data_IF_533766096196
#
_entry.id   IF_533766096196
#
_cell.length_a   1.000
_cell.length_b   1.000
_cell.length_c   1.000
_cell.angle_alpha   90.00
_cell.angle_beta   90.00
_cell.angle_gamma   90.00
#
_symmetry.space_group_name_H-M   'P 1'
#
loop_
_entity.id
_entity.type
_entity.pdbx_description
1 polymer ?
#
# COMPACT_ATOMS: atom_id res chain seq x y z
N UNK A 1 66.37 22.13 -89.63
CA UNK A 1 66.08 20.97 -89.01
C UNK A 1 66.04 20.96 -87.64
N UNK A 2 65.15 21.37 -86.83
CA UNK A 2 65.01 21.66 -85.82
C UNK A 2 64.15 20.81 -84.94
N UNK A 3 64.95 20.06 -83.96
CA UNK A 3 65.01 19.03 -83.08
C UNK A 3 64.09 19.99 -81.57
N UNK A 4 62.44 19.53 -81.27
CA UNK A 4 62.30 20.52 -80.03
C UNK A 4 62.05 18.69 -79.19
N UNK A 5 62.72 19.14 -77.87
CA UNK A 5 62.44 18.09 -76.74
C UNK A 5 60.90 18.36 -76.65
N UNK A 6 60.54 17.74 -75.96
CA UNK A 6 58.63 17.74 -75.17
C UNK A 6 59.50 17.70 -73.38
N UNK A 7 58.65 19.01 -72.78
CA UNK A 7 58.99 19.26 -71.40
C UNK A 7 58.85 17.83 -70.61
N UNK A 8 59.21 17.69 -69.14
CA UNK A 8 59.03 16.47 -68.27
C UNK A 8 57.95 17.95 -67.58
N UNK A 9 56.48 17.05 -67.79
CA UNK A 9 55.45 17.42 -66.52
C UNK A 9 56.18 17.06 -65.11
N UNK A 10 56.11 17.50 -64.61
CA UNK A 10 56.66 17.06 -62.65
C UNK A 10 54.88 16.71 -61.93
N UNK A 11 54.93 15.77 -61.84
CA UNK A 11 53.47 15.15 -61.30
C UNK A 11 53.65 15.77 -59.52
N UNK A 12 53.24 16.45 -59.20
CA UNK A 12 52.70 17.23 -58.14
C UNK A 12 52.02 16.05 -57.11
N UNK A 13 52.58 15.13 -56.12
CA UNK A 13 51.94 14.50 -55.56
C UNK A 13 51.39 14.97 -54.30
N UNK A 14 49.62 15.54 -54.84
CA UNK A 14 48.86 15.67 -53.93
C UNK A 14 47.87 14.85 -52.99
N UNK A 15 48.44 15.25 -51.36
CA UNK A 15 47.66 14.87 -50.59
C UNK A 15 46.16 14.09 -50.20
N UNK A 16 46.20 12.65 -50.33
CA UNK A 16 45.27 11.82 -50.15
C UNK A 16 45.05 11.31 -48.74
N UNK A 17 45.56 11.80 -47.70
CA UNK A 17 45.55 11.36 -46.71
C UNK A 17 44.47 12.40 -45.21
N UNK A 18 44.00 13.28 -46.12
CA UNK A 18 42.81 14.13 -45.18
C UNK A 18 41.13 13.67 -44.95
N UNK A 19 41.04 12.92 -45.94
CA UNK A 19 39.75 12.67 -45.45
C UNK A 19 39.02 11.40 -44.52
N UNK A 20 40.12 10.53 -44.79
CA UNK A 20 40.01 9.26 -44.12
C UNK A 20 40.21 9.26 -42.33
N UNK A 21 40.85 10.25 -41.76
CA UNK A 21 40.83 10.59 -40.76
C UNK A 21 39.53 11.30 -40.21
N UNK A 22 39.02 12.69 -40.75
CA UNK A 22 37.62 12.94 -40.87
C UNK A 22 36.17 12.11 -40.72
N UNK A 23 36.57 10.90 -41.47
CA UNK A 23 35.21 9.69 -41.73
C UNK A 23 35.35 9.45 -40.36
N UNK A 24 36.62 8.95 -40.11
CA UNK A 24 36.92 7.39 -38.53
C UNK A 24 36.29 8.17 -37.26
N UNK A 25 36.85 9.45 -37.09
CA UNK A 25 36.37 10.07 -36.16
C UNK A 25 34.67 10.92 -35.83
N UNK A 26 33.96 11.09 -37.59
CA UNK A 26 32.95 10.96 -37.54
C UNK A 26 31.82 9.74 -37.00
N UNK A 27 32.17 8.87 -37.63
CA UNK A 27 31.84 7.01 -37.17
C UNK A 27 32.10 6.87 -35.42
N UNK A 28 33.13 8.01 -35.19
CA UNK A 28 33.13 7.09 -33.60
C UNK A 28 31.86 8.18 -32.72
N UNK A 29 32.07 9.25 -33.25
CA UNK A 29 30.94 10.15 -32.65
C UNK A 29 29.65 9.51 -32.77
N UNK A 30 29.38 9.20 -33.93
CA UNK A 30 27.79 8.44 -34.09
C UNK A 30 27.73 6.80 -33.59
N UNK A 31 28.74 6.49 -32.85
CA UNK A 31 28.86 5.33 -32.21
C UNK A 31 28.58 5.39 -30.49
N UNK A 32 29.22 6.94 -30.21
CA UNK A 32 29.08 7.35 -28.92
C UNK A 32 27.96 7.72 -28.54
N UNK A 33 27.08 8.52 -29.79
CA UNK A 33 26.13 8.99 -29.70
C UNK A 33 24.85 8.02 -29.43
N UNK A 34 25.09 6.86 -30.19
CA UNK A 34 24.21 5.86 -30.03
C UNK A 34 24.21 4.83 -28.59
N UNK A 35 25.31 5.29 -28.20
CA UNK A 35 25.30 4.11 -27.01
C UNK A 35 25.01 5.03 -25.85
N UNK A 36 25.55 6.54 -25.82
CA UNK A 36 24.56 7.22 -25.16
C UNK A 36 22.84 7.08 -25.10
N UNK A 37 22.87 6.85 -26.14
CA UNK A 37 21.05 6.74 -26.13
C UNK A 37 20.59 5.78 -25.68
N UNK A 38 21.31 4.54 -25.66
CA UNK A 38 20.61 3.30 -25.26
C UNK A 38 21.13 3.45 -23.06
N UNK A 39 22.25 3.73 -23.52
CA UNK A 39 22.84 3.81 -21.82
C UNK A 39 22.04 4.32 -21.40
N UNK A 40 21.27 5.88 -21.55
CA UNK A 40 20.97 7.00 -20.46
C UNK A 40 19.30 6.68 -19.87
N UNK A 41 18.71 5.94 -20.95
CA UNK A 41 17.45 5.20 -20.36
C UNK A 41 18.00 4.62 -19.00
N UNK A 42 18.73 3.90 -19.28
CA UNK A 42 18.99 2.88 -18.16
C UNK A 42 19.65 3.46 -16.66
N UNK A 43 20.44 4.06 -16.81
CA UNK A 43 20.67 4.88 -16.40
C UNK A 43 20.09 5.76 -15.22
N UNK A 44 19.02 6.48 -15.91
CA UNK A 44 17.80 7.93 -16.12
C UNK A 44 16.90 6.53 -14.94
N UNK A 45 16.61 5.26 -15.93
CA UNK A 45 15.70 4.18 -14.19
C UNK A 45 16.51 4.22 -12.90
N UNK A 46 17.79 4.12 -13.32
CA UNK A 46 18.44 3.50 -11.89
C UNK A 46 18.57 4.63 -10.93
N UNK A 47 18.94 5.76 -11.79
CA UNK A 47 18.94 7.34 -10.67
C UNK A 47 17.47 7.36 -10.61
N UNK A 48 16.60 7.14 -11.22
CA UNK A 48 14.97 7.62 -10.50
C UNK A 48 15.23 6.27 -9.45
N UNK A 49 14.92 5.32 -9.38
CA UNK A 49 14.55 4.39 -8.35
C UNK A 49 15.42 4.29 -7.15
N UNK A 50 16.51 5.11 -7.27
CA UNK A 50 17.62 4.81 -6.30
C UNK A 50 17.70 6.14 -5.99
N UNK A 51 17.67 7.34 -6.32
CA UNK A 51 17.89 8.42 -5.76
C UNK A 51 16.46 9.67 -5.25
N UNK A 52 15.64 9.40 -6.40
CA UNK A 52 14.33 9.60 -6.31
C UNK A 52 13.29 8.54 -5.93
N UNK A 53 13.32 8.10 -4.29
CA UNK A 53 12.37 7.32 -3.84
C UNK A 53 11.51 8.09 -3.46
N UNK A 54 10.41 8.12 -4.14
CA UNK A 54 9.27 8.87 -3.40
C UNK A 54 9.12 8.91 -1.78
N UNK A 55 9.42 9.67 -0.86
CA UNK A 55 9.35 9.30 0.45
C UNK A 55 7.33 9.84 0.91
N UNK A 56 6.72 9.27 -0.13
CA UNK A 56 5.28 9.46 0.04
C UNK A 56 4.79 8.18 0.65
N UNK A 57 4.10 7.59 1.82
CA UNK A 57 4.06 6.12 1.92
C UNK A 57 2.28 6.38 0.89
N UNK A 58 2.41 5.31 0.21
CA UNK A 58 1.19 5.34 -0.79
C UNK A 58 0.08 4.93 0.02
N UNK A 59 0.57 4.38 1.47
CA UNK A 59 -0.92 4.15 2.24
C UNK A 59 -1.37 5.06 3.47
N UNK A 60 -2.39 5.61 3.76
CA UNK A 60 -2.52 6.17 4.63
C UNK A 60 -2.17 5.35 5.96
N UNK A 61 -2.89 4.39 6.24
CA UNK A 61 -2.07 2.93 7.48
C UNK A 61 -0.69 2.84 7.53
N UNK A 62 -0.12 2.90 8.99
CA UNK A 62 1.10 2.32 8.76
C UNK A 62 1.13 0.23 9.06
N UNK A 63 2.03 0.01 8.10
CA UNK A 63 1.95 -1.16 7.58
C UNK A 63 2.42 -1.54 9.05
N UNK A 64 1.71 -2.70 9.53
CA UNK A 64 2.38 -3.32 10.52
C UNK A 64 3.51 -5.28 10.13
N UNK A 65 4.51 -5.31 10.99
CA UNK A 65 4.71 -7.18 10.71
C UNK A 65 3.73 -7.96 10.79
N UNK A 66 3.27 -8.90 9.86
CA UNK A 66 2.07 -10.13 10.04
C UNK A 66 2.19 -10.78 11.20
N UNK A 67 1.46 -10.65 12.36
CA UNK A 67 0.76 -11.14 13.74
C UNK A 67 -0.33 -11.70 13.29
N UNK A 68 -0.53 -13.29 13.89
CA UNK A 68 -1.94 -13.88 14.36
C UNK A 68 -2.40 -12.77 15.43
N UNK A 69 -3.99 -12.37 14.93
CA UNK A 69 -5.12 -12.02 15.91
C UNK A 69 -5.20 -13.21 17.05
N UNK A 70 -4.89 -13.15 17.87
CA UNK A 70 -5.75 -14.45 18.98
C UNK A 70 -6.36 -15.66 18.59
N UNK A 71 -5.76 -16.67 18.72
CA UNK A 71 -6.67 -18.23 18.71
C UNK A 71 -7.98 -18.54 19.40
N UNK A 72 -8.05 -17.67 21.00
CA UNK A 72 -8.75 -18.03 21.20
C UNK A 72 -9.99 -17.79 21.35
N UNK A 73 -11.34 -18.46 21.44
CA UNK A 73 -12.75 -18.33 21.51
C UNK A 73 -13.12 -17.08 22.33
N UNK A 74 -13.34 -16.38 21.89
CA UNK A 74 -14.00 -14.35 23.22
C UNK A 74 -15.03 -15.30 23.58
N UNK A 75 -15.62 -14.52 24.79
CA UNK A 75 -17.19 -14.14 25.15
C UNK A 75 -17.70 -12.97 24.26
N UNK A 76 -19.36 -13.22 23.70
CA UNK A 76 -19.83 -12.09 22.98
C UNK A 76 -20.24 -11.78 24.28
N UNK A 77 -20.44 -10.08 23.53
CA UNK A 77 -20.94 -9.33 24.51
C UNK A 77 -22.36 -8.59 23.72
N UNK A 78 -23.20 -8.23 24.91
CA UNK A 78 -24.23 -7.88 24.36
C UNK A 78 -25.30 -8.87 24.04
N UNK A 79 -25.75 -9.96 24.24
CA UNK A 79 -26.27 -11.23 23.94
C UNK A 79 -25.97 -11.11 22.24
N UNK A 80 -24.38 -11.39 21.94
CA UNK A 80 -24.05 -11.75 20.72
C UNK A 80 -23.60 -13.25 21.33
N UNK A 81 -23.40 -14.10 19.96
CA UNK A 81 -22.75 -15.50 20.39
C UNK A 81 -21.61 -15.42 20.60
N UNK A 82 -20.41 -16.19 21.07
CA UNK A 82 -18.80 -16.32 20.98
C UNK A 82 -18.39 -15.99 19.74
N UNK A 83 -17.52 -15.07 19.70
CA UNK A 83 -16.61 -14.92 18.83
C UNK A 83 -15.51 -16.04 18.39
N UNK A 84 -15.26 -16.32 17.09
CA UNK A 84 -14.00 -17.50 17.00
C UNK A 84 -12.80 -16.81 16.14
N UNK A 85 -11.70 -17.06 16.21
CA UNK A 85 -10.39 -16.45 14.92
C UNK A 85 -10.92 -17.07 13.42
N UNK A 86 -11.77 -18.02 13.82
CA UNK A 86 -12.06 -18.12 12.00
C UNK A 86 -12.93 -17.77 11.79
N UNK A 87 -13.95 -16.60 12.47
CA UNK A 87 -14.96 -15.60 11.74
C UNK A 87 -14.01 -14.54 11.25
N UNK A 88 -12.90 -14.54 11.74
CA UNK A 88 -11.93 -13.62 10.31
C UNK A 88 -11.60 -13.74 9.26
N UNK A 89 -11.68 -15.25 9.33
CA UNK A 89 -11.02 -15.84 7.59
C UNK A 89 -12.11 -15.66 6.59
N UNK A 90 -11.44 -15.34 5.48
CA UNK A 90 -12.64 -14.60 4.50
C UNK A 90 -12.99 -12.91 4.33
N UNK A 91 -12.48 -12.49 5.18
CA UNK A 91 -12.89 -11.36 5.03
C UNK A 91 -12.14 -10.45 5.69
N UNK A 92 -11.89 -8.94 4.81
CA UNK A 92 -11.12 -8.08 6.03
C UNK A 92 -11.78 -7.75 7.09
N UNK A 93 -11.11 -7.69 8.20
CA UNK A 93 -12.01 -6.96 9.39
C UNK A 93 -10.83 -6.16 10.19
N UNK A 94 -12.00 -4.71 10.39
CA UNK A 94 -11.79 -3.61 10.85
C UNK A 94 -11.44 -3.76 12.38
N UNK A 95 -10.60 -3.74 13.07
CA UNK A 95 -10.90 -4.15 14.43
C UNK A 95 -10.39 -3.31 15.33
N UNK A 96 -11.77 -3.03 16.77
CA UNK A 96 -11.07 -1.90 17.98
C UNK A 96 -10.96 -2.29 18.82
N UNK A 97 -9.76 -2.02 19.94
CA UNK A 97 -10.06 -2.46 21.29
C UNK A 97 -10.32 -1.17 22.04
N UNK A 98 -11.26 -1.20 22.66
CA UNK A 98 -11.71 0.11 23.86
C UNK A 98 -12.97 -0.48 24.61
N UNK A 99 -12.71 -0.13 25.87
CA UNK A 99 -13.43 0.14 27.02
C UNK A 99 -14.79 0.21 26.62
N UNK A 100 -16.05 -0.36 27.31
CA UNK A 100 -17.31 -0.64 27.07
C UNK A 100 -17.92 0.62 27.23
N UNK A 101 -17.65 1.79 28.02
CA UNK A 101 -18.42 3.21 28.40
C UNK A 101 -17.71 3.67 27.07
N UNK A 102 -17.15 3.17 26.16
CA UNK A 102 -17.11 4.31 24.44
C UNK A 102 -16.80 5.52 24.76
N UNK A 103 -15.37 6.09 25.12
CA UNK A 103 -15.45 7.44 25.15
C UNK A 103 -15.38 8.20 23.59
N UNK A 104 -15.02 9.77 23.42
CA UNK A 104 -15.55 9.71 22.20
C UNK A 104 -14.66 9.46 21.37
N UNK A 105 -13.38 9.09 20.98
CA UNK A 105 -12.35 8.54 20.67
C UNK A 105 -12.87 7.52 19.90
N UNK A 106 -13.28 6.54 20.88
CA UNK A 106 -14.02 5.37 20.50
C UNK A 106 -15.15 5.29 19.63
N UNK A 107 -16.10 6.09 19.83
CA UNK A 107 -17.19 6.86 19.24
C UNK A 107 -17.04 7.01 18.13
N UNK A 108 -15.81 7.91 17.57
CA UNK A 108 -15.13 8.56 16.39
C UNK A 108 -14.78 7.34 15.63
N UNK A 109 -14.13 6.32 16.21
CA UNK A 109 -13.74 5.15 15.78
C UNK A 109 -14.46 4.21 15.01
N UNK A 110 -15.72 4.20 15.83
CA UNK A 110 -16.53 2.96 16.05
C UNK A 110 -17.23 3.78 14.16
N UNK A 111 -17.75 5.44 14.16
CA UNK A 111 -18.36 6.22 13.38
C UNK A 111 -17.33 5.72 12.21
N UNK A 112 -16.01 6.24 12.15
CA UNK A 112 -15.13 5.73 11.24
C UNK A 112 -15.04 4.47 10.28
N UNK A 113 -14.82 3.10 11.42
CA UNK A 113 -15.34 2.13 10.68
C UNK A 113 -16.52 1.61 9.74
N UNK A 114 -17.67 1.96 10.83
CA UNK A 114 -18.79 2.09 9.89
C UNK A 114 -18.54 2.41 8.44
N UNK A 115 -18.23 3.87 8.41
CA UNK A 115 -18.02 4.65 6.70
C UNK A 115 -17.38 4.17 6.14
N UNK A 116 -16.07 3.70 6.55
CA UNK A 116 -15.16 2.98 5.40
C UNK A 116 -15.72 1.89 5.14
N UNK A 117 -16.96 0.93 5.70
CA UNK A 117 -17.45 0.02 4.99
C UNK A 117 -17.97 0.06 4.42
N UNK A 118 -19.62 1.13 4.27
CA UNK A 118 -20.31 1.23 3.75
C UNK A 118 -19.73 1.93 2.20
N UNK A 119 -18.90 2.63 2.67
CA UNK A 119 -18.05 3.61 0.95
C UNK A 119 -17.07 2.24 0.11
N UNK A 120 -17.51 1.01 0.82
CA UNK A 120 -17.02 -0.02 -0.52
C UNK A 120 -18.24 -0.54 -1.14
N UNK A 121 -19.29 -0.30 -1.03
CA UNK A 121 -20.14 -0.61 -2.14
C UNK A 121 -20.49 -1.96 -2.41
N UNK A 122 -20.65 -2.68 -3.07
CA UNK A 122 -20.85 -3.70 -3.50
C UNK A 122 -19.90 -4.96 -2.53
N UNK A 123 -18.28 -4.32 -2.41
CA UNK A 123 -17.33 -4.68 -1.99
C UNK A 123 -17.48 -5.02 -0.07
N UNK A 124 -18.53 -4.34 0.30
CA UNK A 124 -19.14 -4.17 1.92
C UNK A 124 -19.08 -5.08 2.39
N UNK A 125 -19.60 -6.43 2.26
CA UNK A 125 -19.70 -7.70 2.93
C UNK A 125 -18.57 -8.71 2.52
N UNK A 126 -17.61 -8.17 2.11
CA UNK A 126 -16.26 -8.65 2.31
C UNK A 126 -15.27 -7.99 3.45
N UNK A 127 -15.95 -7.23 4.21
CA UNK A 127 -15.42 -6.40 5.06
C UNK A 127 -16.30 -5.87 6.54
N UNK A 128 -15.83 -6.83 7.48
CA UNK A 128 -16.19 -6.99 8.93
C UNK A 128 -15.45 -5.98 9.71
N UNK A 129 -16.32 -5.58 10.84
CA UNK A 129 -16.21 -5.01 11.69
C UNK A 129 -16.16 -5.47 13.09
N UNK A 130 -15.53 -5.31 14.26
CA UNK A 130 -15.02 -6.32 15.39
C UNK A 130 -14.68 -5.29 16.03
N UNK A 131 -15.42 -4.64 17.33
CA UNK A 131 -15.57 -3.98 18.73
C UNK A 131 -14.78 -4.93 19.83
N UNK A 132 -13.23 -5.45 19.93
CA UNK A 132 -12.58 -5.80 21.34
C UNK A 132 -12.61 -5.22 22.54
N UNK A 133 -13.79 -5.62 23.63
CA UNK A 133 -14.27 -4.90 24.69
C UNK A 133 -13.27 -5.41 25.62
N UNK A 134 -12.50 -4.03 25.97
CA UNK A 134 -11.44 -4.20 26.97
C UNK A 134 -11.41 -4.39 28.54
N UNK A 135 -12.33 -3.88 28.81
CA UNK A 135 -13.04 -4.29 30.33
C UNK A 135 -14.11 -5.02 30.70
N UNK A 136 -14.88 -4.81 31.64
CA UNK A 136 -15.84 -6.16 32.13
C UNK A 136 -17.46 -5.40 31.70
N UNK A 137 -17.31 -4.17 31.60
CA UNK A 137 -18.67 -3.44 31.22
C UNK A 137 -19.18 -3.87 29.91
N UNK A 138 -20.45 -3.12 29.99
CA UNK A 138 -21.00 -3.63 28.59
C UNK A 138 -21.46 -2.68 28.03
N UNK A 139 -21.56 -2.05 26.67
CA UNK A 139 -21.63 -0.97 25.99
C UNK A 139 -22.84 -1.00 25.60
N UNK A 140 -23.43 0.46 25.68
CA UNK A 140 -25.02 0.85 25.38
C UNK A 140 -25.18 0.14 24.26
N UNK A 141 -26.50 0.48 24.46
CA UNK A 141 -27.85 -0.37 23.57
C UNK A 141 -28.00 0.73 22.53
N UNK A 142 -28.25 2.05 22.66
CA UNK A 142 -28.53 2.86 21.75
C UNK A 142 -26.96 3.30 20.99
N UNK A 143 -26.04 3.10 21.56
CA UNK A 143 -24.52 3.11 20.82
C UNK A 143 -24.73 1.86 19.44
N UNK A 144 -24.71 0.71 20.46
CA UNK A 144 -24.91 -0.76 19.50
C UNK A 144 -25.96 -0.53 18.11
N UNK A 145 -27.13 0.15 18.46
CA UNK A 145 -28.40 0.24 17.47
C UNK A 145 -27.93 1.24 16.15
N UNK A 146 -26.88 1.90 16.59
CA UNK A 146 -26.42 2.84 15.66
C UNK A 146 -25.65 1.90 14.57
N UNK A 147 -25.22 1.41 15.29
CA UNK A 147 -23.65 0.22 14.67
C UNK A 147 -24.12 -1.43 13.85
N UNK A 148 -25.46 -1.31 13.08
CA UNK A 148 -25.42 -2.77 12.69
C UNK A 148 -24.71 -3.28 12.37
N UNK A 149 -24.27 -4.56 12.58
CA UNK A 149 -23.64 -5.56 12.12
C UNK A 149 -22.02 -5.76 12.82
N UNK A 150 -21.89 -4.90 13.78
CA UNK A 150 -21.08 -4.64 14.26
C UNK A 150 -20.81 -6.18 15.11
N UNK A 151 -19.41 -6.98 15.08
CA UNK A 151 -19.18 -7.78 15.86
C UNK A 151 -18.68 -7.02 17.10
N UNK A 152 -19.47 -7.85 18.85
CA UNK A 152 -18.64 -7.36 20.07
C UNK A 152 -17.84 -8.42 20.79
N UNK A 153 -17.06 -8.72 20.99
CA UNK A 153 -16.54 -9.58 21.94
C UNK A 153 -15.69 -8.98 23.14
N UNK A 154 -15.65 -9.99 23.70
CA UNK A 154 -14.70 -9.15 25.46
C UNK A 154 -13.12 -9.81 24.99
N UNK A 155 -12.55 -8.94 25.29
CA UNK A 155 -11.10 -9.22 24.43
C UNK A 155 -10.47 -9.77 25.85
N UNK A 156 -9.39 -10.85 25.42
CA UNK A 156 -8.55 -11.70 25.86
C UNK A 156 -7.29 -10.85 26.15
N UNK A 157 -6.83 -10.93 27.12
CA UNK A 157 -5.14 -10.47 27.33
C UNK A 157 -4.40 -10.80 26.17
N UNK A 158 -4.32 -12.12 24.90
CA UNK A 158 -3.82 -12.61 24.20
C UNK A 158 -3.66 -11.80 22.74
N UNK A 159 -5.54 -11.75 22.71
CA UNK A 159 -5.80 -10.34 21.55
C UNK A 159 -5.31 -9.40 21.66
N UNK A 160 -5.21 -9.06 22.87
CA UNK A 160 -5.00 -7.11 23.28
C UNK A 160 -3.72 -6.91 23.12
N UNK A 161 -2.64 -8.62 23.29
CA UNK A 161 -1.10 -8.36 22.66
C UNK A 161 -0.67 -8.25 21.71
N UNK A 162 -1.54 -8.65 20.44
CA UNK A 162 -1.87 -8.71 18.88
C UNK A 162 -2.36 -7.17 18.62
N UNK A 163 -2.09 -6.45 19.61
CA UNK A 163 -2.68 -5.24 18.88
C UNK A 163 -1.76 -4.02 19.74
N UNK A 164 -0.55 -3.71 18.94
CA UNK A 164 0.70 -2.89 19.30
C UNK A 164 -0.27 -1.65 19.54
N UNK A 165 0.31 -0.70 20.31
CA UNK A 165 -0.31 0.65 20.78
C UNK A 165 -1.95 0.89 21.13
N UNK A 166 -2.53 -0.39 20.98
CA UNK A 166 -3.97 0.05 21.14
C UNK A 166 -4.48 1.14 21.87
N UNK A 167 -5.28 1.51 21.72
CA UNK A 167 -6.13 2.78 22.80
C UNK A 167 -7.68 2.80 22.06
N UNK A 168 -8.12 3.48 22.92
CA UNK A 168 -9.78 3.57 22.28
C UNK A 168 -9.79 4.15 20.70
N UNK A 169 -9.32 4.94 20.09
CA UNK A 169 -9.32 5.51 19.02
C UNK A 169 -8.41 4.17 18.00
N UNK A 170 -7.63 3.95 17.87
CA UNK A 170 -6.46 2.80 17.15
C UNK A 170 -7.66 2.06 15.95
N UNK A 171 -7.51 2.03 14.71
CA UNK A 171 -8.26 0.85 14.12
C UNK A 171 -7.36 0.05 13.42
N UNK A 172 -7.21 -0.93 14.05
CA UNK A 172 -6.38 -1.99 13.01
C UNK A 172 -7.01 -3.03 12.18
N UNK A 173 -6.21 -3.00 11.10
CA UNK A 173 -6.63 -3.81 9.96
C UNK A 173 -6.20 -5.16 9.61
N UNK A 174 -7.30 -6.43 9.71
CA UNK A 174 -6.62 -7.50 9.71
C UNK A 174 -7.23 -8.33 8.28
N UNK A 175 -6.11 -8.93 8.16
CA UNK A 175 -6.33 -9.47 6.88
C UNK A 175 -8.07 -10.78 6.32
N UNK A 176 -7.76 -11.43 5.36
CA UNK A 176 -8.74 -12.29 5.25
C UNK A 176 -8.18 -14.17 6.42
N UNK A 177 -6.59 -13.83 6.29
CA UNK A 177 -5.91 -14.81 7.14
C UNK A 177 -5.58 -15.20 8.63
N UNK A 178 -6.70 -13.96 9.11
CA UNK A 178 -6.62 -13.58 10.39
C UNK A 178 -5.53 -13.09 11.27
N UNK A 179 -4.72 -11.78 10.25
CA UNK A 179 -3.83 -11.21 10.56
C UNK A 179 -3.55 -10.41 11.05
N UNK A 180 -3.13 -9.35 11.77
CA UNK A 180 -3.13 -7.91 11.74
C UNK A 180 -1.80 -7.20 11.13
N UNK A 181 -1.95 -6.66 9.96
CA UNK A 181 -1.33 -6.38 9.08
C UNK A 181 -1.09 -4.66 9.23
N UNK A 182 -1.92 -3.52 9.62
CA UNK A 182 -2.04 -2.47 9.27
C UNK A 182 -2.49 -2.00 10.57
N UNK A 183 -2.08 -0.44 10.89
CA UNK A 183 -2.97 0.23 12.03
C UNK A 183 -3.38 1.54 11.50
N UNK A 184 -4.41 2.21 11.55
CA UNK A 184 -4.57 3.72 11.22
C UNK A 184 -4.17 4.01 12.36
N UNK A 185 -3.70 6.10 12.03
CA UNK A 185 -3.28 7.21 12.66
C UNK A 185 -5.07 6.78 13.33
N UNK A 186 -4.31 7.70 14.97
CA UNK A 186 -5.38 8.30 15.68
C UNK A 186 -5.84 9.44 14.92
N UNK A 187 -7.25 9.77 15.21
CA UNK A 187 -8.27 11.09 14.32
C UNK A 187 -7.51 12.23 14.62
N UNK A 188 -7.20 12.97 13.58
CA UNK A 188 -6.79 14.15 13.82
C UNK A 188 -8.37 14.97 12.85
N UNK A 189 -8.57 14.66 11.74
CA UNK A 189 -9.55 14.65 11.19
C UNK A 189 -10.26 13.58 10.56
N UNK A 190 -11.80 13.75 11.50
CA UNK A 190 -12.51 12.80 11.22
C UNK A 190 -12.56 12.34 9.83
N UNK A 191 -13.00 13.02 8.91
CA UNK A 191 -13.54 13.26 7.51
C UNK A 191 -12.29 12.64 6.26
N UNK A 192 -10.73 13.61 6.85
CA UNK A 192 -9.74 12.97 6.01
C UNK A 192 -9.44 11.85 6.36
N UNK A 193 -9.26 11.40 7.15
CA UNK A 193 -9.07 9.87 8.06
C UNK A 193 -9.70 9.21 7.57
N UNK A 194 -10.71 9.15 7.49
CA UNK A 194 -12.07 8.52 7.20
C UNK A 194 -11.86 8.23 5.55
N UNK A 195 -11.66 9.90 4.47
CA UNK A 195 -11.14 9.01 3.20
C UNK A 195 -9.59 8.04 2.86
N UNK A 196 -8.85 8.49 3.72
CA UNK A 196 -7.61 7.75 3.68
C UNK A 196 -7.98 6.19 4.12
N UNK A 197 -9.01 5.61 5.14
CA UNK A 197 -8.47 4.74 5.38
C UNK A 197 -9.76 3.41 4.29
N UNK A 198 -10.52 4.40 3.62
CA UNK A 198 -11.29 4.21 2.17
C UNK A 198 -10.12 3.67 1.40
N UNK A 199 -9.65 4.99 0.95
CA UNK A 199 -8.58 4.36 -0.19
C UNK A 199 -7.57 3.17 -0.27
N UNK A 200 -7.25 3.17 1.14
CA UNK A 200 -6.25 2.31 1.25
C UNK A 200 -7.46 0.53 1.67
N UNK A 201 -8.38 0.33 2.00
CA UNK A 201 -9.57 -0.63 2.05
C UNK A 201 -9.91 -0.93 0.79
N UNK A 202 -10.17 0.09 -0.63
CA UNK A 202 -10.59 0.23 -1.33
C UNK A 202 -9.27 -0.83 -3.00
N UNK A 203 -8.17 -0.18 -2.41
CA UNK A 203 -6.94 -1.11 -3.04
C UNK A 203 -7.06 -2.24 -2.55
N UNK A 204 -6.74 -2.46 -1.14
CA UNK A 204 -6.62 -4.19 -0.79
C UNK A 204 -7.62 -4.82 -1.26
N UNK A 205 -9.01 -4.24 -1.86
CA UNK A 205 -10.48 -5.29 -2.33
C UNK A 205 -9.67 -5.67 -3.45
N UNK A 206 -9.15 -4.75 -4.33
CA UNK A 206 -9.62 -4.07 -5.80
C UNK A 206 -8.05 -5.05 -6.12
N UNK A 207 -6.99 -5.39 -5.25
CA UNK A 207 -6.05 -5.83 -6.18
C UNK A 207 -5.46 -7.58 -5.30
N UNK A 208 -6.33 -7.38 -4.22
CA UNK A 208 -6.55 -8.97 -3.36
C UNK A 208 -7.46 -9.67 -3.74
N UNK A 209 -6.86 -11.01 -4.28
CA UNK A 209 -8.03 -12.20 -4.18
C UNK A 209 -8.17 -12.66 -2.99
N UNK A 210 -7.43 -12.43 -1.85
CA UNK A 210 -8.26 -12.52 -0.59
C UNK A 210 -9.15 -12.09 -0.52
N UNK A 211 -10.09 -13.11 0.09
CA UNK A 211 -11.64 -13.08 0.46
C UNK A 211 -12.40 -12.25 -0.51
N UNK A 212 -12.26 -12.84 -1.63
CA UNK A 212 -13.44 -12.86 -2.96
C UNK A 212 -13.40 -14.92 -2.20
N UNK A 213 -15.03 -14.72 -2.16
CA UNK A 213 -15.29 -16.32 -1.77
C UNK A 213 -15.23 -17.16 -2.58
N UNK A 214 -14.37 -18.75 -2.72
CA UNK A 214 -14.57 -19.22 -3.28
C UNK A 214 -15.97 -20.10 -3.62
N UNK A 215 -17.01 -19.06 -4.50
CA UNK A 215 -18.40 -19.77 -4.93
C UNK A 215 -18.51 -18.84 -6.01
N UNK A 216 -18.00 -19.24 -6.95
CA UNK A 216 -19.13 -19.66 -8.48
C UNK A 216 -18.60 -21.06 -9.20
#
# INVERSE_FOLDING_TARGET
METRRPAMASATLSDASAPALRRRSQGRRTLLALALVCVLPVLASYLAFYVWQPAGRVNFGVLLSPLPLGAETLLGVAGQPEFSADELRGRWTLVLAAPAACPSACVDALYRMRQTRLAQGKEMERVARLWLVSDDGRPGTALLAEHAGLRVARASGAWLQSLPEANAGRIFLVDPRGQVMMRFPDAVDATEDTRGMMRDLQRLLKYSALGRGEGQ
#
